data_IF_111885969478
#
_entry.id   IF_111885969478
#
_cell.length_a   1.000
_cell.length_b   1.000
_cell.length_c   1.000
_cell.angle_alpha   90.00
_cell.angle_beta   90.00
_cell.angle_gamma   90.00
#
_symmetry.space_group_name_H-M   'P 1'
#
loop_
_entity.id
_entity.type
_entity.pdbx_description
1 polymer ?
#
# COMPACT_ATOMS: atom_id res chain seq x y z
N UNK A 1 -10.88 12.29 -13.01
CA UNK A 1 -12.33 11.87 -13.37
C UNK A 1 -13.80 11.58 -12.71
N UNK A 2 -13.21 10.53 -11.72
CA UNK A 2 -14.20 10.06 -10.50
C UNK A 2 -14.51 11.34 -9.53
N UNK A 3 -13.14 11.51 -8.89
CA UNK A 3 -13.42 13.31 -7.77
C UNK A 3 -14.21 14.06 -8.58
N UNK A 4 -14.01 14.41 -10.37
CA UNK A 4 -14.91 15.25 -11.21
C UNK A 4 -16.66 14.71 -11.25
N UNK A 5 -16.71 13.55 -11.26
CA UNK A 5 -18.40 13.14 -10.85
C UNK A 5 -19.17 13.47 -9.53
N UNK A 6 -18.04 13.30 -8.52
CA UNK A 6 -18.76 13.65 -7.07
C UNK A 6 -18.84 14.74 -6.99
N UNK A 7 -18.11 15.88 -7.32
CA UNK A 7 -17.73 16.92 -6.92
C UNK A 7 -18.77 17.74 -7.84
N UNK A 8 -18.97 17.13 -9.01
CA UNK A 8 -19.74 18.27 -9.76
C UNK A 8 -21.35 17.27 -10.44
N UNK A 9 -21.96 16.23 -9.99
CA UNK A 9 -23.04 15.59 -10.08
C UNK A 9 -23.79 16.37 -10.44
N UNK A 10 -24.32 17.14 -9.51
CA UNK A 10 -25.69 17.86 -9.82
C UNK A 10 -25.46 18.83 -11.46
N UNK A 11 -24.34 19.91 -11.35
CA UNK A 11 -23.84 20.35 -12.69
C UNK A 11 -23.90 19.75 -13.67
N UNK A 12 -23.55 18.65 -13.71
CA UNK A 12 -23.47 17.13 -14.81
C UNK A 12 -24.70 17.09 -15.39
N UNK A 13 -25.73 16.52 -14.25
CA UNK A 13 -26.86 15.95 -14.12
C UNK A 13 -27.85 17.65 -15.25
N UNK A 14 -27.72 18.42 -14.39
CA UNK A 14 -28.40 19.74 -15.14
C UNK A 14 -28.00 20.16 -16.92
N UNK A 15 -26.06 19.57 -17.17
CA UNK A 15 -26.31 19.84 -18.43
C UNK A 15 -26.65 18.72 -18.86
N UNK A 16 -26.70 17.44 -18.78
CA UNK A 16 -27.23 16.11 -19.55
C UNK A 16 -29.02 16.41 -19.53
N UNK A 17 -29.86 16.39 -18.49
CA UNK A 17 -30.94 16.78 -18.54
C UNK A 17 -31.38 17.55 -19.56
N UNK A 18 -31.05 18.99 -19.70
CA UNK A 18 -31.15 20.03 -21.11
C UNK A 18 -30.97 19.28 -22.26
N UNK A 19 -30.23 17.70 -22.39
CA UNK A 19 -30.18 17.36 -23.95
C UNK A 19 -31.03 15.82 -24.21
N UNK A 20 -31.44 15.71 -23.51
CA UNK A 20 -32.40 15.00 -23.65
C UNK A 20 -32.54 13.49 -23.91
N UNK A 21 -31.45 12.67 -23.28
CA UNK A 21 -30.78 11.29 -23.51
C UNK A 21 -30.11 10.76 -22.31
N UNK A 22 -29.40 11.50 -21.43
CA UNK A 22 -28.56 11.14 -20.69
C UNK A 22 -28.43 11.11 -19.63
N UNK A 23 -29.85 12.13 -18.78
CA UNK A 23 -29.77 12.27 -17.24
C UNK A 23 -30.18 11.03 -16.56
N UNK A 24 -30.39 9.52 -17.22
CA UNK A 24 -30.67 8.03 -16.70
C UNK A 24 -29.56 7.62 -16.41
N UNK A 25 -28.47 8.21 -17.20
CA UNK A 25 -26.50 7.34 -17.45
C UNK A 25 -26.12 7.27 -15.59
N UNK A 26 -26.25 8.62 -15.03
CA UNK A 26 -25.97 9.00 -13.70
C UNK A 26 -26.75 8.52 -12.08
N UNK A 27 -27.97 8.15 -12.79
CA UNK A 27 -28.91 7.65 -11.45
C UNK A 27 -28.86 6.30 -11.64
N UNK A 28 -27.92 5.71 -11.90
CA UNK A 28 -27.74 4.52 -11.73
C UNK A 28 -26.03 3.91 -10.85
N UNK A 29 -25.43 5.51 -11.01
CA UNK A 29 -24.04 5.53 -10.29
C UNK A 29 -24.46 5.68 -8.85
N UNK A 30 -24.30 4.69 -7.70
CA UNK A 30 -24.43 4.50 -6.55
C UNK A 30 -23.15 5.85 -5.94
N UNK A 31 -23.23 6.80 -4.85
CA UNK A 31 -22.81 7.58 -4.36
C UNK A 31 -21.83 7.23 -3.81
N UNK A 32 -22.64 6.07 -2.42
CA UNK A 32 -21.65 5.26 -1.77
C UNK A 32 -20.43 4.82 -2.24
N UNK A 33 -20.88 4.31 -3.40
CA UNK A 33 -19.68 3.13 -4.18
C UNK A 33 -19.19 4.29 -5.05
N UNK A 34 -19.43 5.11 -5.16
CA UNK A 34 -18.06 6.20 -5.99
C UNK A 34 -17.34 6.66 -4.92
N UNK A 35 -17.80 7.00 -3.74
CA UNK A 35 -16.57 7.49 -2.84
C UNK A 35 -15.69 6.42 -2.60
N UNK A 36 -16.49 5.26 -1.75
CA UNK A 36 -16.25 4.12 -1.51
C UNK A 36 -14.89 3.80 -2.65
N UNK A 37 -14.79 3.87 -4.29
CA UNK A 37 -14.02 3.81 -4.78
C UNK A 37 -12.96 5.31 -4.74
N UNK A 38 -13.44 5.75 -5.09
CA UNK A 38 -12.49 7.38 -4.83
C UNK A 38 -11.52 7.20 -3.57
N UNK A 39 -11.88 6.73 -2.63
CA UNK A 39 -10.92 6.25 -1.03
C UNK A 39 -10.11 5.35 -1.39
N UNK A 40 -10.33 4.60 -1.79
CA UNK A 40 -9.42 2.70 -2.38
C UNK A 40 -8.82 3.33 -3.16
N UNK A 41 -8.75 4.72 -4.52
CA UNK A 41 -7.92 4.79 -5.71
C UNK A 41 -6.79 5.94 -5.02
N UNK A 42 -7.44 6.37 -3.58
CA UNK A 42 -6.53 8.00 -3.05
C UNK A 42 -5.29 7.51 -3.24
N UNK A 43 -5.42 6.14 -2.13
CA UNK A 43 -4.14 5.37 -1.93
C UNK A 43 -3.00 4.98 -2.67
N UNK A 44 -3.47 4.47 -3.96
CA UNK A 44 -2.20 4.10 -4.84
C UNK A 44 -2.14 5.68 -5.53
N UNK A 45 -2.91 6.89 -5.11
CA UNK A 45 -2.12 7.88 -5.86
C UNK A 45 -1.08 8.97 -4.91
N UNK A 46 -1.42 8.72 -3.26
CA UNK A 46 -0.50 8.60 -2.36
C UNK A 46 0.89 7.85 -2.24
N UNK A 47 1.02 6.76 -2.90
CA UNK A 47 2.08 6.26 -2.86
C UNK A 47 2.66 6.09 -4.24
N UNK A 48 1.75 6.34 -4.93
CA UNK A 48 2.80 6.71 -6.66
C UNK A 48 3.56 8.01 -6.42
N UNK A 49 2.61 8.81 -5.60
CA UNK A 49 3.79 10.02 -5.36
C UNK A 49 4.59 10.25 -4.81
N UNK A 50 4.65 9.27 -3.48
CA UNK A 50 5.79 8.41 -2.67
C UNK A 50 7.23 7.98 -3.16
N UNK A 51 6.95 7.09 -4.26
CA UNK A 51 7.81 6.46 -5.36
C UNK A 51 8.19 7.47 -6.37
N UNK A 52 7.49 8.99 -6.64
CA UNK A 52 7.87 9.81 -7.75
C UNK A 52 8.49 10.83 -7.26
N UNK A 53 8.37 11.20 -5.80
CA UNK A 53 9.19 12.21 -5.51
C UNK A 53 10.64 12.08 -4.88
N UNK A 54 11.12 10.74 -4.56
CA UNK A 54 12.67 10.73 -4.35
C UNK A 54 12.94 10.60 -6.11
N UNK A 55 14.04 11.02 -6.04
CA UNK A 55 15.08 11.17 -7.03
C UNK A 55 15.35 9.39 -7.44
N UNK A 56 15.53 8.83 -6.64
CA UNK A 56 15.06 7.39 -7.56
C UNK A 56 14.26 6.56 -6.25
N UNK A 57 13.39 5.83 -6.62
CA UNK A 57 12.51 4.91 -5.95
C UNK A 57 13.70 3.93 -4.90
N UNK A 58 13.35 4.52 -3.88
CA UNK A 58 14.65 3.28 -3.11
C UNK A 58 14.08 1.95 -2.38
N UNK A 59 15.00 0.55 -2.67
CA UNK A 59 14.55 -0.58 -2.62
C UNK A 59 13.02 -0.53 -1.19
N UNK A 60 13.56 0.28 0.33
CA UNK A 60 12.83 0.25 1.12
C UNK A 60 11.20 0.39 1.00
N UNK A 61 11.35 1.89 0.14
CA UNK A 61 9.96 2.64 -0.31
C UNK A 61 9.07 2.02 -1.18
N UNK A 62 9.58 1.08 -1.84
CA UNK A 62 8.62 0.22 -2.89
C UNK A 62 7.99 -1.09 -1.98
N UNK A 63 8.60 -1.16 -0.89
CA UNK A 63 8.28 -2.12 0.22
C UNK A 63 7.41 -1.77 1.23
N UNK A 64 7.37 -0.54 1.90
CA UNK A 64 6.29 0.21 2.22
C UNK A 64 5.51 0.43 1.68
N UNK A 65 5.74 1.10 0.72
CA UNK A 65 4.67 1.54 -0.04
C UNK A 65 3.42 0.24 -0.49
N UNK A 66 4.18 -1.12 -0.92
CA UNK A 66 3.65 -2.58 -1.43
C UNK A 66 2.47 -2.69 -0.03
N UNK A 67 3.17 -2.73 1.53
CA UNK A 67 2.64 -3.01 2.76
C UNK A 67 1.48 -2.03 2.79
N UNK A 68 1.41 -0.83 2.76
CA UNK A 68 0.40 0.07 2.43
C UNK A 68 -0.39 -0.06 2.02
N UNK A 69 -0.10 -0.35 0.23
CA UNK A 69 -1.57 -0.62 -0.46
C UNK A 69 -2.14 -2.26 -0.24
N UNK A 70 -1.25 -3.10 0.42
CA UNK A 70 -2.00 -4.38 1.11
C UNK A 70 -2.57 -4.28 1.80
N UNK A 71 -2.42 -3.69 3.08
CA UNK A 71 -3.37 -3.43 4.19
C UNK A 71 -4.64 -2.55 3.79
N UNK A 72 -4.33 -1.55 2.57
CA UNK A 72 -5.49 -1.11 2.48
C UNK A 72 -6.53 -2.00 1.52
N UNK A 73 -6.11 -2.49 0.48
CA UNK A 73 -6.71 -3.53 0.05
C UNK A 73 -7.43 -4.36 0.74
N UNK A 74 -6.90 -4.94 1.97
CA UNK A 74 -7.37 -5.76 3.13
C UNK A 74 -8.25 -5.29 4.11
N UNK A 75 -8.47 -4.05 3.74
CA UNK A 75 -9.36 -3.31 5.24
C UNK A 75 -8.78 -3.28 6.42
N UNK A 76 -6.90 -3.14 6.44
CA UNK A 76 -6.27 -3.66 7.98
C UNK A 76 -5.44 -1.88 7.26
N UNK A 77 -6.02 -1.38 7.02
CA UNK A 77 -5.37 0.42 6.96
C UNK A 77 -5.70 0.90 8.39
N UNK A 78 -5.07 1.79 8.33
CA UNK A 78 -5.42 2.65 9.83
C UNK A 78 -4.56 4.17 9.05
N UNK A 79 -5.74 5.05 9.53
CA UNK A 79 -5.03 6.73 9.52
C UNK A 79 -4.24 6.94 10.48
N UNK A 80 -3.72 8.51 10.59
CA UNK A 80 -2.76 9.12 11.35
C UNK A 80 -3.10 8.43 12.95
N UNK A 81 -4.45 8.81 13.27
CA UNK A 81 -5.10 8.88 14.39
C UNK A 81 -4.86 6.89 14.89
N UNK A 82 -5.05 6.16 14.03
CA UNK A 82 -4.76 4.95 14.25
C UNK A 82 -6.34 4.31 14.14
N UNK A 83 -7.01 4.56 13.59
CA UNK A 83 -8.43 4.06 13.28
C UNK A 83 -8.43 3.34 12.17
N UNK A 84 -9.16 1.98 11.78
CA UNK A 84 -9.17 1.17 10.77
C UNK A 84 -9.92 2.37 9.88
N UNK A 85 -9.65 2.56 8.60
CA UNK A 85 -9.98 3.39 7.19
C UNK A 85 -11.14 2.20 6.81
N UNK A 86 -12.07 2.45 6.92
CA UNK A 86 -13.83 1.36 6.62
C UNK A 86 -13.70 1.79 4.99
N UNK A 87 -13.24 0.80 4.12
CA UNK A 87 -13.89 0.93 2.94
C UNK A 87 -15.04 -0.51 3.03
N UNK A 88 -16.45 0.54 3.00
CA UNK A 88 -17.51 -0.81 2.92
C UNK A 88 -17.86 -1.51 1.62
N UNK A 89 -17.48 -2.71 2.30
CA UNK A 89 -17.82 -3.86 0.83
C UNK A 89 -19.20 -4.39 0.93
N UNK A 90 -20.21 -3.24 1.07
CA UNK A 90 -21.62 -3.29 0.77
C UNK A 90 -21.93 -3.24 -0.95
N UNK A 91 -20.38 -3.01 -1.72
CA UNK A 91 -20.82 -3.18 -3.25
C UNK A 91 -19.87 -4.00 -3.47
N UNK A 92 -20.70 -5.57 -4.32
CA UNK A 92 -19.87 -6.49 -4.38
C UNK A 92 -18.90 -6.53 -5.28
N UNK A 93 -19.47 -5.29 -6.63
CA UNK A 93 -17.92 -4.97 -7.76
C UNK A 93 -17.12 -4.35 -7.14
N UNK A 94 -16.65 -4.03 -5.64
CA UNK A 94 -15.60 -3.24 -4.88
C UNK A 94 -14.33 -4.27 -4.15
N UNK A 95 -15.36 -5.34 -3.60
CA UNK A 95 -14.67 -6.71 -2.94
C UNK A 95 -13.91 -7.01 -4.28
N UNK A 96 -14.32 -7.78 -5.26
CA UNK A 96 -14.04 -8.36 -5.86
C UNK A 96 -13.08 -7.64 -6.66
N UNK A 97 -13.04 -6.14 -6.88
CA UNK A 97 -11.95 -5.57 -7.81
C UNK A 97 -10.88 -5.36 -6.61
N UNK A 98 -11.12 -5.14 -5.10
CA UNK A 98 -10.13 -5.07 -4.23
C UNK A 98 -8.97 -6.20 -4.15
N UNK A 99 -10.11 -7.53 -4.21
CA UNK A 99 -9.06 -9.05 -3.91
C UNK A 99 -8.52 -9.38 -5.44
N UNK A 100 -8.72 -8.83 -6.42
CA UNK A 100 -8.21 -8.80 -7.97
C UNK A 100 -6.63 -8.24 -7.92
N UNK A 101 -7.06 -7.02 -7.44
CA UNK A 101 -6.03 -5.98 -7.94
C UNK A 101 -4.84 -6.40 -6.54
N UNK A 102 -5.21 -6.75 -5.26
CA UNK A 102 -4.28 -7.21 -4.69
C UNK A 102 -3.62 -8.57 -5.32
N UNK A 103 -4.15 -9.32 -5.40
CA UNK A 103 -3.44 -10.64 -6.28
C UNK A 103 -2.67 -10.22 -7.65
N UNK A 104 -3.19 -9.17 -8.00
CA UNK A 104 -1.79 -9.02 -9.29
C UNK A 104 -0.98 -7.93 -8.93
N UNK A 105 -1.18 -7.11 -7.73
CA UNK A 105 0.07 -6.51 -6.77
C UNK A 105 1.04 -6.89 -6.39
N UNK A 106 0.59 -8.69 -6.10
CA UNK A 106 1.22 -9.75 -4.95
C UNK A 106 2.29 -10.60 -6.55
N UNK A 107 1.62 -10.59 -7.30
CA UNK A 107 2.33 -11.56 -8.90
C UNK A 107 3.12 -10.38 -9.36
N UNK A 108 2.90 -9.01 -9.15
CA UNK A 108 3.59 -7.96 -10.23
C UNK A 108 4.91 -7.91 -9.52
N UNK A 109 5.10 -7.86 -8.20
CA UNK A 109 6.03 -7.20 -6.94
C UNK A 109 6.25 -8.33 -6.00
N UNK A 110 7.67 -9.03 -6.38
CA UNK A 110 8.33 -9.97 -5.43
C UNK A 110 9.33 -9.04 -4.61
N UNK A 111 9.02 -9.13 -3.26
CA UNK A 111 10.22 -8.46 -2.48
C UNK A 111 10.82 -9.68 -1.65
N UNK A 112 12.00 -10.00 -1.74
CA UNK A 112 13.31 -10.59 -1.08
C UNK A 112 13.42 -9.88 0.34
N UNK A 113 14.52 -10.63 1.21
CA UNK A 113 14.33 -9.86 2.40
C UNK A 113 15.03 -8.91 2.45
N UNK A 114 15.92 -8.33 1.51
CA UNK A 114 16.86 -7.15 1.26
C UNK A 114 15.91 -5.97 1.19
N UNK A 115 14.68 -5.89 0.58
CA UNK A 115 13.72 -5.01 0.78
C UNK A 115 12.87 -4.81 2.43
N UNK A 116 13.32 -6.09 2.63
CA UNK A 116 12.09 -5.52 4.39
C UNK A 116 13.46 -5.57 4.98
N UNK A 117 15.01 -6.07 5.39
CA UNK A 117 15.56 -5.11 5.84
C UNK A 117 16.21 -3.79 5.70
N UNK A 118 15.99 -3.15 4.27
CA UNK A 118 15.82 -1.98 3.99
C UNK A 118 15.11 -1.20 4.64
N UNK A 119 13.53 -1.77 4.51
CA UNK A 119 12.28 -1.07 5.17
C UNK A 119 12.70 -1.01 7.05
N UNK A 120 13.21 -2.00 7.38
CA UNK A 120 13.37 -1.74 9.27
C UNK A 120 14.46 -0.75 9.63
N UNK A 121 15.46 -0.46 8.56
CA UNK A 121 16.47 0.63 8.77
C UNK A 121 15.78 2.36 8.49
N UNK A 122 14.61 2.38 7.78
CA UNK A 122 13.87 3.29 7.72
C UNK A 122 13.40 4.14 9.06
N UNK A 123 13.91 4.82 9.74
CA UNK A 123 13.79 5.75 10.55
C UNK A 123 12.11 5.91 11.08
N UNK A 124 11.13 6.54 9.74
CA UNK A 124 10.01 6.53 9.96
C UNK A 124 8.88 5.52 10.35
N UNK A 125 9.60 3.78 9.89
CA UNK A 125 8.56 2.82 9.63
C UNK A 125 9.74 1.81 10.45
N UNK A 126 10.59 2.09 11.08
CA UNK A 126 11.46 1.00 12.64
C UNK A 126 10.26 0.29 13.70
N UNK A 127 8.80 1.40 13.56
CA UNK A 127 8.40 0.47 14.46
C UNK A 127 7.43 -0.63 13.81
N UNK A 128 7.58 -1.15 12.53
CA UNK A 128 7.14 -1.87 11.61
C UNK A 128 5.84 -2.02 12.47
N UNK A 129 4.97 -1.26 12.23
CA UNK A 129 3.33 -1.52 12.68
C UNK A 129 2.88 -2.94 11.62
N UNK A 130 2.99 -2.57 10.78
CA UNK A 130 2.46 -3.28 9.45
C UNK A 130 3.20 -4.60 9.21
N UNK A 131 4.51 -4.76 9.98
CA UNK A 131 5.02 -6.53 9.32
C UNK A 131 4.92 -7.13 10.89
N UNK A 132 4.99 -8.47 10.63
CA UNK A 132 4.75 -9.50 11.35
C UNK A 132 5.83 -9.87 12.16
N UNK A 133 5.42 -9.99 13.70
CA UNK A 133 6.77 -10.09 14.28
C UNK A 133 7.77 -11.29 13.65
N UNK A 134 7.75 -11.74 12.88
CA UNK A 134 8.07 -13.03 12.60
C UNK A 134 9.21 -12.50 11.30
N UNK A 135 8.49 -11.34 10.25
CA UNK A 135 9.44 -10.76 9.28
C UNK A 135 10.28 -9.73 10.11
N UNK A 136 9.83 -9.51 11.27
CA UNK A 136 10.85 -7.82 11.98
C UNK A 136 12.06 -9.48 12.33
N UNK A 137 11.80 -10.35 12.95
CA UNK A 137 12.77 -11.32 13.32
C UNK A 137 13.69 -11.72 12.68
N UNK A 138 13.05 -12.03 11.19
CA UNK A 138 14.10 -12.25 9.76
C UNK A 138 14.95 -11.01 9.88
N UNK A 139 14.45 -10.30 9.47
CA UNK A 139 15.06 -8.65 8.83
C UNK A 139 16.44 -8.51 10.02
N UNK A 140 15.91 -8.46 11.29
CA UNK A 140 16.86 -8.34 11.91
C UNK A 140 18.20 -9.41 12.17
N UNK A 141 17.89 -10.40 11.98
CA UNK A 141 18.96 -11.55 11.89
C UNK A 141 19.33 -11.00 10.43
N UNK A 142 19.17 -10.93 9.36
CA UNK A 142 19.74 -10.81 8.50
C UNK A 142 20.84 -9.03 8.40
N UNK A 143 20.21 -8.39 8.95
CA UNK A 143 21.20 -6.76 9.10
C UNK A 143 22.36 -6.93 10.73
N UNK A 144 21.91 -8.34 11.54
CA UNK A 144 22.99 -8.81 12.32
C UNK A 144 24.11 -9.43 11.14
N UNK A 145 23.51 -10.18 10.43
CA UNK A 145 24.67 -11.58 9.75
C UNK A 145 25.38 -10.56 9.18
N UNK A 146 24.70 -9.45 7.66
CA UNK A 146 25.38 -8.27 7.19
C UNK A 146 26.39 -7.80 8.22
N UNK A 147 26.20 -7.17 9.36
CA UNK A 147 27.01 -6.51 10.23
C UNK A 147 27.92 -7.15 10.92
N UNK A 148 27.76 -8.51 11.03
CA UNK A 148 29.22 -9.50 11.62
C UNK A 148 29.64 -10.02 10.70
N UNK A 149 29.81 -10.00 9.39
CA UNK A 149 30.66 -10.09 8.34
C UNK A 149 30.86 -8.42 7.86
N UNK A 150 30.76 -7.20 7.62
CA UNK A 150 31.25 -6.65 7.26
C UNK A 150 32.48 -6.10 8.48
N UNK A 151 32.01 -6.77 9.73
CA UNK A 151 33.08 -6.38 10.76
C UNK A 151 34.07 -7.23 11.44
N UNK A 152 33.85 -8.69 10.65
CA UNK A 152 34.99 -10.01 10.71
C UNK A 152 34.52 -10.59 11.62
N UNK A 153 33.53 -10.67 12.40
CA UNK A 153 32.92 -11.29 13.51
C UNK A 153 32.92 -12.64 13.21
N UNK A 154 32.00 -13.19 11.96
CA UNK A 154 32.30 -14.93 11.92
C UNK A 154 33.49 -15.06 11.99
N UNK A 155 34.55 -14.54 11.10
CA UNK A 155 35.67 -15.57 10.95
C UNK A 155 36.57 -15.27 12.52
N UNK A 156 36.31 -14.64 13.52
CA UNK A 156 36.85 -14.85 14.77
C UNK A 156 36.25 -15.98 15.72
N UNK A 157 35.11 -16.41 15.38
CA UNK A 157 34.86 -17.89 16.01
C UNK A 157 35.37 -18.97 15.16
N UNK A 158 35.59 -19.16 14.27
CA UNK A 158 36.00 -20.52 13.35
C UNK A 158 37.61 -20.69 13.81
N UNK A 159 38.26 -19.36 14.32
CA UNK A 159 39.97 -19.55 14.87
C UNK A 159 39.84 -20.12 16.26
N UNK A 160 39.00 -19.99 17.25
CA UNK A 160 38.86 -20.23 18.38
C UNK A 160 38.10 -21.62 19.15
N UNK A 161 37.68 -22.03 17.49
CA UNK A 161 37.04 -23.63 17.59
C UNK A 161 37.75 -24.64 16.96
N UNK A 162 39.41 -24.01 16.89
CA UNK A 162 40.21 -25.07 16.69
C UNK A 162 40.99 -25.74 17.59
N UNK A 163 40.82 -26.75 18.07
CA UNK A 163 41.67 -27.45 19.05
C UNK A 163 43.23 -27.37 19.20
#
# INVERSE_FOLDING_TARGET
MLESIDTSKEHIRACLSSKNNYSFKLNNISQDALKDLIVLLSEFKNVSTLVQTGSRPTLHMAYISMNKLANHLNGTDVNNDGEIIQIFDRHDGIDFFRKRLNQLLKSMFTFDDRHLAAAILHHMYRRLTFATSYSKNFAHLYIREQLNDILGLNQQQAINDEP
#
